data_IF_803426203094
#
_entry.id   IF_803426203094
#
_cell.length_a   1.000
_cell.length_b   1.000
_cell.length_c   1.000
_cell.angle_alpha   90.00
_cell.angle_beta   90.00
_cell.angle_gamma   90.00
#
_symmetry.space_group_name_H-M   'P 1'
#
loop_
_entity.id
_entity.type
_entity.pdbx_description
1 polymer ?
#
# COMPACT_ATOMS: atom_id res chain seq x y z
N UNK A 1 -17.36 -12.17 -30.05
CA UNK A 1 -17.42 -11.65 -28.20
C UNK A 1 -15.57 -11.33 -28.37
N UNK A 2 -15.94 -10.12 -28.26
CA UNK A 2 -14.19 -9.92 -28.09
C UNK A 2 -13.73 -10.46 -26.66
N UNK A 3 -12.64 -10.98 -27.00
CA UNK A 3 -11.74 -12.04 -25.94
C UNK A 3 -11.27 -10.62 -24.75
N UNK A 4 -11.08 -9.52 -25.17
CA UNK A 4 -11.02 -8.77 -23.60
C UNK A 4 -12.19 -8.15 -22.95
N UNK A 5 -13.55 -8.44 -23.37
CA UNK A 5 -14.39 -8.07 -22.78
C UNK A 5 -14.35 -8.90 -21.38
N UNK A 6 -14.38 -10.10 -21.59
CA UNK A 6 -14.43 -11.29 -20.51
C UNK A 6 -13.15 -10.94 -19.39
N UNK A 7 -12.12 -9.84 -19.26
CA UNK A 7 -11.62 -9.15 -18.66
C UNK A 7 -11.93 -8.11 -17.50
N UNK A 8 -13.63 -7.87 -18.05
CA UNK A 8 -14.06 -6.98 -17.06
C UNK A 8 -14.37 -7.39 -15.32
N UNK A 9 -13.50 -6.48 -14.57
CA UNK A 9 -14.14 -6.67 -13.13
C UNK A 9 -15.79 -6.72 -13.00
N UNK A 10 -16.19 -7.57 -12.15
CA UNK A 10 -17.55 -7.36 -11.48
C UNK A 10 -17.65 -5.70 -10.85
N UNK A 11 -18.91 -5.56 -10.95
CA UNK A 11 -19.22 -4.21 -10.26
C UNK A 11 -19.36 -4.70 -9.05
N UNK A 12 -18.52 -3.46 -8.23
CA UNK A 12 -18.04 -3.50 -6.59
C UNK A 12 -16.78 -4.07 -6.24
N UNK A 13 -15.70 -4.83 -7.29
CA UNK A 13 -14.98 -5.62 -7.05
C UNK A 13 -13.41 -4.84 -7.03
N UNK A 14 -13.62 -3.76 -7.49
CA UNK A 14 -12.94 -2.81 -7.60
C UNK A 14 -12.27 -2.18 -6.36
N UNK A 15 -13.45 -1.89 -6.03
CA UNK A 15 -13.61 -1.20 -4.59
C UNK A 15 -12.63 -2.35 -3.71
N UNK A 16 -12.91 -3.40 -3.98
CA UNK A 16 -12.86 -4.30 -3.24
C UNK A 16 -10.94 -5.06 -2.94
N UNK A 17 -10.70 -4.97 -4.08
CA UNK A 17 -9.49 -4.63 -4.23
C UNK A 17 -8.31 -3.90 -3.93
N UNK A 18 -9.47 -2.33 -4.38
CA UNK A 18 -7.95 -1.73 -3.72
C UNK A 18 -7.79 -1.23 -2.65
N UNK A 19 -9.05 -2.07 -1.71
CA UNK A 19 -9.22 -2.05 -0.12
C UNK A 19 -8.11 -3.31 0.47
N UNK A 20 -8.13 -4.40 -0.11
CA UNK A 20 -7.47 -5.47 -0.02
C UNK A 20 -6.21 -5.20 -0.04
N UNK A 21 -5.62 -4.71 -1.40
CA UNK A 21 -4.50 -4.70 -1.42
C UNK A 21 -3.80 -3.40 -1.05
N UNK A 22 -4.32 -2.67 -0.71
CA UNK A 22 -3.97 -1.45 0.92
C UNK A 22 -4.01 -1.99 2.19
N UNK A 23 -4.81 -2.86 2.90
CA UNK A 23 -4.70 -3.49 3.98
C UNK A 23 -3.64 -4.49 4.12
N UNK A 24 -3.48 -5.20 3.00
CA UNK A 24 -2.80 -5.82 2.67
C UNK A 24 -0.89 -5.55 2.78
N UNK A 25 -0.61 -4.28 2.40
CA UNK A 25 0.36 -3.27 1.89
C UNK A 25 0.64 -3.16 3.62
N UNK A 26 -0.54 -2.37 4.30
CA UNK A 26 -0.47 -2.14 5.73
C UNK A 26 -0.16 -2.99 6.91
N UNK A 27 -0.71 -4.18 6.74
CA UNK A 27 -0.63 -4.89 7.68
C UNK A 27 0.93 -6.17 7.51
N UNK A 28 1.86 -5.85 6.01
CA UNK A 28 3.06 -5.82 6.10
C UNK A 28 4.37 -5.00 6.49
N UNK A 29 3.83 -3.92 6.82
CA UNK A 29 4.37 -2.48 7.31
C UNK A 29 3.68 -2.30 8.33
N UNK A 30 3.16 -2.85 9.06
CA UNK A 30 2.19 -2.67 10.48
C UNK A 30 3.31 -2.46 11.48
N UNK A 31 4.57 -3.39 12.00
CA UNK A 31 5.14 -3.15 12.82
C UNK A 31 6.20 -2.25 12.57
N UNK A 32 6.54 -1.51 11.53
CA UNK A 32 7.62 -0.60 11.44
C UNK A 32 6.85 0.83 11.71
N UNK A 33 5.51 0.95 11.14
CA UNK A 33 4.60 1.95 11.69
C UNK A 33 4.50 2.31 13.22
N UNK A 34 4.23 1.05 13.85
CA UNK A 34 3.83 0.95 15.50
C UNK A 34 5.16 1.56 15.94
N UNK A 35 6.49 0.85 15.55
CA UNK A 35 7.57 1.25 15.97
C UNK A 35 7.94 3.00 15.88
N UNK A 36 7.31 3.38 14.26
CA UNK A 36 8.00 4.58 14.31
C UNK A 36 6.66 5.62 15.21
N UNK A 37 5.87 5.28 15.33
CA UNK A 37 4.35 6.36 16.23
C UNK A 37 5.04 5.83 17.72
N UNK A 38 5.34 5.19 18.32
CA UNK A 38 5.91 4.61 19.38
C UNK A 38 7.09 5.87 19.74
N UNK A 39 8.26 6.02 18.75
CA UNK A 39 9.24 6.75 18.77
C UNK A 39 8.81 7.96 18.83
N UNK A 40 7.96 8.64 18.33
CA UNK A 40 7.49 9.85 17.87
C UNK A 40 6.32 10.62 19.63
N UNK A 41 6.00 9.50 19.99
CA UNK A 41 5.32 9.40 21.44
C UNK A 41 6.19 9.73 22.13
N UNK A 42 7.43 8.74 22.45
CA UNK A 42 8.46 8.80 23.18
C UNK A 42 9.02 10.24 23.27
N UNK A 43 9.67 10.74 22.26
CA UNK A 43 10.37 12.17 21.78
C UNK A 43 9.28 12.89 22.36
N UNK A 44 7.69 12.73 22.03
CA UNK A 44 6.96 13.74 22.39
C UNK A 44 6.96 14.07 23.76
N UNK A 45 6.72 12.70 24.79
CA UNK A 45 7.14 12.79 26.08
C UNK A 45 8.07 12.98 26.92
N UNK A 46 9.59 13.05 26.47
CA UNK A 46 10.62 13.51 26.74
C UNK A 46 11.07 14.82 26.84
N UNK A 47 10.05 15.91 25.80
CA UNK A 47 10.10 17.46 25.48
C UNK A 47 8.95 17.79 26.77
N UNK A 48 7.99 17.07 26.73
CA UNK A 48 7.05 17.51 27.95
C UNK A 48 7.29 17.65 29.10
N UNK A 49 8.37 16.73 29.35
CA UNK A 49 9.53 16.60 30.54
C UNK A 49 9.90 17.95 30.81
N UNK A 50 10.63 18.12 29.72
CA UNK A 50 11.53 19.45 29.68
C UNK A 50 10.32 20.64 29.92
N UNK A 51 9.74 21.14 29.21
CA UNK A 51 8.65 21.86 29.05
C UNK A 51 7.84 22.30 30.44
N UNK A 52 7.61 21.09 31.15
CA UNK A 52 6.85 21.00 32.29
C UNK A 52 8.52 21.56 33.60
N UNK A 53 9.70 21.26 33.42
CA UNK A 53 9.97 21.75 34.30
C UNK A 53 10.98 22.95 34.36
N UNK A 54 10.36 23.56 32.64
CA UNK A 54 10.33 25.20 32.58
C UNK A 54 9.85 26.06 33.61
N UNK A 55 8.20 25.10 33.48
CA UNK A 55 7.35 25.64 34.48
C UNK A 55 7.25 25.63 35.62
N UNK A 56 7.81 24.73 36.29
CA UNK A 56 8.52 24.63 37.68
C UNK A 56 9.31 25.34 38.28
N UNK A 57 10.58 25.62 37.59
CA UNK A 57 11.71 26.72 37.52
C UNK A 57 11.14 28.24 37.52
N UNK A 58 9.82 28.78 36.39
CA UNK A 58 9.32 29.88 36.63
C UNK A 58 8.61 30.15 37.52
N UNK A 59 7.77 29.49 38.41
CA UNK A 59 7.39 28.69 39.24
C UNK A 59 8.06 29.34 41.02
N UNK A 60 9.78 29.15 40.95
CA UNK A 60 10.61 29.03 41.76
C UNK A 60 10.63 27.41 42.46
N UNK A 61 9.56 26.37 42.08
CA UNK A 61 9.28 25.22 42.56
C UNK A 61 10.04 24.37 42.31
N UNK A 62 11.50 24.40 41.18
CA UNK A 62 12.49 23.70 41.08
C UNK A 62 13.76 24.54 40.87
N UNK A 63 14.79 23.74 41.07
CA UNK A 63 15.83 25.29 41.26
C UNK A 63 16.76 24.47 39.81
N UNK A 64 17.43 25.94 39.61
CA UNK A 64 18.20 26.11 38.01
C UNK A 64 19.28 24.99 37.41
N UNK A 65 19.60 24.52 38.95
CA UNK A 65 20.56 23.61 38.43
C UNK A 65 20.02 22.29 37.85
N UNK A 66 18.57 21.80 38.88
CA UNK A 66 17.82 20.49 38.68
C UNK A 66 17.41 20.18 37.31
N UNK A 67 17.03 21.82 36.96
CA UNK A 67 16.28 21.86 35.67
C UNK A 67 17.27 21.74 34.42
N UNK A 68 18.47 22.19 34.78
CA UNK A 68 19.49 22.15 33.60
C UNK A 68 20.17 20.00 33.77
N UNK A 69 19.97 19.66 34.77
CA UNK A 69 20.10 18.00 34.73
C UNK A 69 19.21 17.21 33.88
N UNK A 70 17.54 17.93 34.14
CA UNK A 70 16.22 17.29 33.42
C UNK A 70 16.85 17.77 32.25
N UNK A 71 16.59 18.27 31.45
CA UNK A 71 17.13 19.15 30.11
C UNK A 71 17.84 18.62 29.32
N UNK A 72 19.49 18.27 30.21
CA UNK A 72 20.10 17.76 29.20
C UNK A 72 20.09 15.97 29.42
N UNK A 73 19.38 15.16 30.45
CA UNK A 73 18.83 13.86 30.34
C UNK A 73 17.97 13.92 29.42
N UNK A 74 16.72 14.65 29.12
CA UNK A 74 15.77 14.16 28.07
C UNK A 74 16.38 14.90 26.85
N UNK A 75 17.10 15.94 26.75
CA UNK A 75 17.63 15.93 25.46
C UNK A 75 18.66 15.11 24.94
N UNK A 76 19.68 14.43 25.41
CA UNK A 76 20.02 13.02 24.84
C UNK A 76 18.96 11.90 24.90
N UNK A 77 17.88 11.69 25.69
CA UNK A 77 16.79 11.03 24.96
C UNK A 77 16.33 11.28 23.67
N UNK A 78 16.06 12.40 23.42
CA UNK A 78 15.34 12.76 22.16
C UNK A 78 16.25 12.54 21.27
N UNK A 79 17.91 13.01 21.42
CA UNK A 79 18.70 12.97 20.70
C UNK A 79 18.66 11.48 19.72
N UNK A 80 18.55 10.20 21.11
CA UNK A 80 19.05 8.72 20.66
C UNK A 80 17.81 8.23 19.84
N UNK A 81 16.09 8.99 21.04
CA UNK A 81 15.01 8.58 19.65
C UNK A 81 14.76 8.94 17.99
N UNK A 82 15.27 10.14 18.04
CA UNK A 82 15.62 11.12 16.47
C UNK A 82 16.35 10.14 15.51
N UNK A 83 17.59 10.09 16.44
CA UNK A 83 18.57 8.74 15.59
C UNK A 83 17.85 7.51 14.87
N UNK A 84 17.00 7.11 16.08
CA UNK A 84 16.21 5.84 15.98
C UNK A 84 14.93 5.85 14.62
N UNK A 85 14.13 6.74 14.91
CA UNK A 85 12.94 7.42 14.11
C UNK A 85 13.82 7.56 12.47
N UNK A 86 15.03 8.00 12.65
CA UNK A 86 15.28 8.03 10.85
C UNK A 86 15.93 6.80 10.69
N UNK A 87 16.41 6.09 11.34
CA UNK A 87 16.66 4.65 10.86
C UNK A 87 15.09 4.02 10.74
N UNK A 88 14.45 4.00 11.15
CA UNK A 88 13.18 3.03 10.92
C UNK A 88 12.51 3.86 9.53
N UNK A 89 12.45 5.46 9.44
CA UNK A 89 11.88 6.65 8.67
C UNK A 89 12.99 5.65 7.22
N UNK A 90 13.91 5.92 7.07
CA UNK A 90 14.99 4.77 6.08
C UNK A 90 14.58 3.77 5.33
N UNK A 91 14.08 2.76 6.09
CA UNK A 91 13.50 1.70 6.40
C UNK A 91 12.30 2.07 5.40
N UNK A 92 11.33 2.81 5.96
CA UNK A 92 10.08 3.16 5.21
C UNK A 92 10.06 4.20 3.46
N UNK A 93 11.14 4.43 3.71
CA UNK A 93 11.63 5.29 1.76
C UNK A 93 11.19 5.07 0.76
N UNK A 94 10.09 3.85 0.44
CA UNK A 94 9.10 4.26 -0.17
C UNK A 94 7.74 4.72 0.65
N UNK A 95 8.07 6.01 0.59
CA UNK A 95 6.26 6.83 0.88
C UNK A 95 5.60 6.85 0.13
N UNK A 96 5.20 5.39 -0.25
CA UNK A 96 4.01 4.81 -1.84
C UNK A 96 2.83 5.08 -1.07
N UNK A 97 1.72 6.23 -1.36
CA UNK A 97 0.78 5.93 -1.64
C UNK A 97 -0.42 4.29 -2.07
N UNK A 98 0.00 3.50 -1.56
CA UNK A 98 -0.18 2.30 -1.63
C UNK A 98 -1.62 2.16 -2.46
N UNK A 99 -2.79 3.27 -1.64
CA UNK A 99 -4.09 3.03 -1.81
C UNK A 99 -4.26 3.87 -3.30
N UNK A 100 -3.52 4.98 -3.63
CA UNK A 100 -3.54 5.47 -4.55
C UNK A 100 -3.27 4.55 -6.02
N UNK A 101 -1.99 3.88 -5.43
CA UNK A 101 -1.21 3.35 -6.48
C UNK A 101 -2.24 1.92 -7.30
N UNK A 102 -2.89 1.37 -5.60
CA UNK A 102 -3.81 0.14 -5.96
C UNK A 102 -5.34 0.60 -6.66
N UNK A 103 -5.34 1.96 -6.55
CA UNK A 103 -6.54 2.81 -7.66
C UNK A 103 -6.41 3.03 -8.67
N UNK A 104 -5.35 3.62 -9.32
CA UNK A 104 -4.48 3.22 -10.52
C UNK A 104 -4.52 1.80 -11.63
N UNK A 105 -3.50 0.76 -10.23
CA UNK A 105 -3.69 -0.03 -11.26
C UNK A 105 -4.78 -0.72 -11.46
N UNK A 106 -5.95 -0.83 -10.42
CA UNK A 106 -7.46 -1.42 -10.69
C UNK A 106 -8.34 -0.84 -11.52
N UNK A 107 -8.18 0.44 -11.70
CA UNK A 107 -9.02 1.62 -12.51
C UNK A 107 -8.35 1.16 -14.01
N UNK A 108 -6.77 1.01 -14.45
CA UNK A 108 -5.99 0.39 -15.60
C UNK A 108 -6.86 -1.11 -16.38
N UNK A 109 -6.62 -1.78 -14.74
CA UNK A 109 -7.32 -3.28 -15.25
C UNK A 109 -9.21 -3.31 -16.06
N UNK A 110 -9.86 -2.15 -14.99
CA UNK A 110 -11.04 -2.38 -15.78
C UNK A 110 -11.55 -1.87 -16.45
N UNK A 111 -10.32 -0.93 -17.40
CA UNK A 111 -10.50 -0.14 -18.49
C UNK A 111 -9.66 -0.54 -19.63
N UNK A 112 -8.94 -2.31 -19.31
CA UNK A 112 -7.68 -2.45 -20.44
C UNK A 112 -8.70 -2.68 -21.82
N UNK A 113 -9.61 -2.94 -21.82
CA UNK A 113 -10.71 -2.75 -23.32
C UNK A 113 -10.29 -2.08 -23.85
N UNK A 114 -11.15 -0.50 -23.65
CA UNK A 114 -11.12 0.98 -23.80
C UNK A 114 -9.37 1.65 -23.76
N UNK A 115 -8.20 0.95 -23.03
CA UNK A 115 -6.96 1.46 -22.98
C UNK A 115 -6.22 0.71 -24.03
N UNK A 116 -6.69 -0.13 -24.54
CA UNK A 116 -6.13 -1.04 -25.11
C UNK A 116 -6.22 -0.51 -26.91
N UNK A 117 -7.60 0.02 -27.24
CA UNK A 117 -8.13 0.10 -28.22
C UNK A 117 -7.56 1.96 -28.91
N UNK A 118 -7.30 2.35 -27.51
CA UNK A 118 -7.07 3.88 -27.73
C UNK A 118 -5.08 4.19 -27.70
N UNK A 119 -5.03 2.91 -27.43
CA UNK A 119 -3.16 3.24 -27.00
C UNK A 119 -2.52 3.20 -28.35
N UNK A 120 -1.56 3.95 -28.51
CA UNK A 120 -0.41 3.49 -29.39
C UNK A 120 0.08 2.14 -29.52
N UNK A 121 1.04 1.84 -30.29
CA UNK A 121 1.59 0.58 -30.36
C UNK A 121 2.13 -0.28 -29.25
N UNK A 122 3.11 0.95 -28.95
CA UNK A 122 4.30 0.60 -27.66
C UNK A 122 3.32 0.62 -26.49
N UNK A 123 2.20 1.20 -26.27
CA UNK A 123 1.45 1.43 -24.96
C UNK A 123 0.75 0.19 -25.25
N UNK A 124 0.54 -0.88 -26.20
CA UNK A 124 -0.33 -2.21 -26.50
C UNK A 124 0.51 -2.97 -25.98
N UNK A 125 1.43 -2.75 -26.32
CA UNK A 125 2.77 -3.82 -26.80
C UNK A 125 3.00 -4.11 -25.07
N UNK A 126 3.14 -3.13 -24.32
CA UNK A 126 3.61 -2.57 -23.04
C UNK A 126 2.18 -3.72 -21.77
N UNK A 127 0.75 -2.67 -22.18
CA UNK A 127 -0.28 -3.29 -21.65
C UNK A 127 -0.46 -4.96 -21.58
N UNK A 128 -0.01 -5.67 -22.79
CA UNK A 128 0.00 -7.27 -23.45
C UNK A 128 0.95 -8.12 -22.50
N UNK A 129 2.56 -7.33 -21.97
CA UNK A 129 3.50 -7.92 -21.61
C UNK A 129 2.94 -7.82 -19.86
N UNK A 130 2.17 -6.08 -19.27
CA UNK A 130 1.99 -6.33 -18.00
C UNK A 130 0.49 -7.54 -17.86
N UNK A 131 -0.38 -7.65 -18.73
CA UNK A 131 -1.44 -9.19 -19.01
C UNK A 131 -0.68 -10.43 -18.93
N UNK A 132 0.07 -10.98 -19.87
CA UNK A 132 1.14 -12.23 -20.21
C UNK A 132 2.52 -11.60 -19.80
N UNK A 133 2.80 -11.84 -18.75
CA UNK A 133 4.40 -12.13 -18.02
C UNK A 133 5.28 -12.98 -19.09
N UNK A 134 4.25 -13.91 -19.31
CA UNK A 134 5.53 -14.89 -19.97
C UNK A 134 5.75 -14.60 -21.93
N UNK A 135 6.93 -15.37 -22.27
CA UNK A 135 6.88 -15.72 -23.46
C UNK A 135 5.76 -15.76 -24.48
N UNK A 136 5.12 -15.03 -25.65
CA UNK A 136 4.82 -15.61 -26.43
C UNK A 136 5.33 -16.43 -27.33
N UNK A 137 4.64 -17.84 -27.33
CA UNK A 137 4.80 -18.99 -28.29
C UNK A 137 4.28 -19.42 -29.68
N UNK A 138 5.12 -19.23 -30.79
CA UNK A 138 4.57 -19.66 -31.99
C UNK A 138 4.84 -21.07 -32.56
N UNK A 139 3.47 -21.75 -32.75
CA UNK A 139 3.87 -22.99 -32.71
C UNK A 139 2.45 -23.64 -33.77
N UNK A 140 3.03 -24.44 -34.82
CA UNK A 140 2.21 -24.71 -35.83
C UNK A 140 1.25 -23.88 -36.65
N UNK A 141 1.78 -22.16 -36.88
CA UNK A 141 1.41 -21.38 -37.64
C UNK A 141 -0.07 -20.57 -36.55
N UNK A 142 0.18 -21.22 -35.55
CA UNK A 142 -0.74 -20.15 -34.00
C UNK A 142 0.09 -19.39 -32.91
N UNK A 143 0.10 -18.04 -32.78
CA UNK A 143 0.24 -17.56 -32.21
C UNK A 143 -0.52 -17.83 -30.58
N UNK A 144 0.45 -18.09 -29.64
CA UNK A 144 -0.19 -18.66 -28.30
C UNK A 144 0.14 -17.33 -27.25
N UNK A 145 -0.36 -16.39 -26.61
CA UNK A 145 -0.34 -15.63 -25.58
C UNK A 145 -0.01 -16.70 -23.83
N UNK A 146 0.69 -16.52 -23.34
CA UNK A 146 1.37 -17.15 -22.39
C UNK A 146 0.26 -17.25 -20.98
N UNK A 147 0.71 -17.75 -19.68
CA UNK A 147 -0.21 -17.73 -18.90
C UNK A 147 -0.82 -15.70 -18.61
N UNK A 148 -2.24 -15.77 -18.27
CA UNK A 148 -2.00 -14.20 -17.69
C UNK A 148 -1.87 -13.95 -16.05
N UNK A 149 -1.41 -12.69 -15.93
CA UNK A 149 -0.73 -12.07 -14.55
C UNK A 149 -1.74 -12.84 -13.46
N UNK A 150 -0.87 -13.14 -12.17
CA UNK A 150 -2.09 -13.34 -11.20
C UNK A 150 -2.85 -12.55 -10.51
N UNK A 151 -2.97 -11.32 -10.75
CA UNK A 151 -3.52 -10.45 -10.53
C UNK A 151 -4.31 -10.07 -11.17
N UNK A 152 -4.60 -9.93 -12.89
CA UNK A 152 -5.15 -10.35 -13.53
C UNK A 152 -6.02 -11.43 -13.73
N UNK A 153 -5.45 -12.36 -13.35
CA UNK A 153 -6.25 -13.57 -13.17
C UNK A 153 -7.41 -13.53 -12.06
N UNK A 154 -6.75 -12.98 -10.54
CA UNK A 154 -8.20 -13.03 -9.41
C UNK A 154 -8.67 -11.71 -9.88
N UNK A 155 -8.67 -10.97 -10.61
CA UNK A 155 -9.49 -9.97 -11.06
C UNK A 155 -10.31 -10.23 -12.36
N UNK A 156 -10.24 -11.44 -13.15
CA UNK A 156 -11.60 -12.23 -14.36
C UNK A 156 -11.62 -13.09 -14.01
N UNK A 157 -11.12 -14.74 -13.26
CA UNK A 157 -11.22 -15.88 -12.84
C UNK A 157 -12.27 -15.92 -12.50
N UNK A 158 -13.46 -15.03 -11.75
CA UNK A 158 -14.48 -15.22 -11.20
C UNK A 158 -15.78 -14.52 -12.18
N UNK A 159 -15.45 -14.36 -12.94
CA UNK A 159 -16.39 -14.07 -13.98
C UNK A 159 -16.85 -15.37 -14.29
N UNK A 160 -16.26 -16.31 -14.88
CA UNK A 160 -16.89 -17.68 -15.71
C UNK A 160 -17.38 -19.21 -14.44
N UNK A 161 -16.58 -19.05 -13.12
CA UNK A 161 -16.71 -19.78 -12.10
C UNK A 161 -17.94 -19.67 -11.03
N UNK A 162 -18.09 -18.32 -10.92
CA UNK A 162 -18.93 -17.64 -10.06
C UNK A 162 -20.38 -17.66 -11.03
N UNK A 163 -20.16 -17.54 -12.27
CA UNK A 163 -21.30 -17.89 -13.03
C UNK A 163 -22.47 -19.03 -12.49
N UNK A 164 -21.56 -19.82 -12.05
CA UNK A 164 -22.15 -21.48 -12.59
C UNK A 164 -22.59 -21.64 -10.88
N UNK A 165 -21.35 -20.66 -9.82
CA UNK A 165 -22.31 -21.12 -8.51
C UNK A 165 -23.70 -20.00 -7.96
N UNK A 166 -24.35 -19.98 -9.34
CA UNK A 166 -25.79 -18.91 -9.11
C UNK A 166 -26.86 -19.65 -9.07
N UNK A 167 -27.09 -20.75 -8.46
CA UNK A 167 -28.11 -21.13 -8.60
C UNK A 167 -28.54 -21.63 -7.19
N UNK A 168 -29.28 -20.56 -6.26
CA UNK A 168 -29.81 -20.60 -4.99
C UNK A 168 -30.87 -21.18 -5.25
N UNK A 169 -30.75 -22.26 -4.23
CA UNK A 169 -31.56 -23.61 -4.49
C UNK A 169 -32.96 -22.66 -4.22
N UNK A 170 -33.98 -22.40 -5.51
CA UNK A 170 -35.70 -22.08 -5.25
C UNK A 170 -36.36 -23.23 -4.42
N UNK A 171 -36.50 -22.85 -2.98
CA UNK A 171 -36.91 -23.63 -2.43
C UNK A 171 -38.59 -23.34 -2.31
N UNK A 172 -39.28 -23.83 -3.31
CA UNK A 172 -40.31 -24.34 -3.26
C UNK A 172 -41.27 -24.81 -2.17
#
# INVERSE_FOLDING_TARGET
MDELTMLLPRSGYPELFVVSIAEAYNNQHRAVKEESDELIRLIGDANRKVDNARELLLLHELEAGEYRKIKEENGSTVARLEMRLNEVNVQKSTHVNIKKLAQMAVNALCEVDKLYDIASIEAKRYLVGILFPEKMTYVEGVCRTGKLNRAAELIYLENKELRAKKWGKNLV
#
